data_IF_583048218134
#
_entry.id   IF_583048218134
#
_cell.length_a   1.000
_cell.length_b   1.000
_cell.length_c   1.000
_cell.angle_alpha   90.00
_cell.angle_beta   90.00
_cell.angle_gamma   90.00
#
_symmetry.space_group_name_H-M   'P 1'
#
loop_
_entity.id
_entity.type
_entity.pdbx_description
1 polymer ?
#
# COMPACT_ATOMS: atom_id res chain seq x y z
N UNK A 1 5.43 17.00 -10.38
CA UNK A 1 4.08 16.26 -10.86
C UNK A 1 3.79 15.17 -10.31
N UNK A 2 2.84 14.72 -8.95
CA UNK A 2 2.51 13.47 -8.78
C UNK A 2 2.04 12.41 -9.48
N UNK A 3 2.38 10.92 -9.72
CA UNK A 3 1.83 10.35 -10.75
C UNK A 3 0.71 9.85 -10.41
N UNK A 4 -0.87 10.16 -11.38
CA UNK A 4 -2.03 9.52 -10.89
C UNK A 4 -2.21 8.26 -10.29
N UNK A 5 -1.24 7.31 -10.71
CA UNK A 5 -1.55 5.59 -10.44
C UNK A 5 -1.05 5.59 -9.14
N UNK A 6 0.31 6.61 -8.62
CA UNK A 6 0.81 6.27 -7.55
C UNK A 6 0.10 6.83 -6.46
N UNK A 7 -0.91 8.08 -6.51
CA UNK A 7 -1.97 8.37 -5.35
C UNK A 7 -3.08 7.06 -5.36
N UNK A 8 -3.76 6.58 -6.89
CA UNK A 8 -4.45 5.65 -6.36
C UNK A 8 -4.02 4.73 -5.83
N UNK A 9 -3.02 4.19 -6.01
CA UNK A 9 -2.31 2.92 -5.28
C UNK A 9 -2.37 3.03 -3.57
N UNK A 10 -1.66 4.48 -3.70
CA UNK A 10 -1.51 4.65 -2.37
C UNK A 10 -2.69 4.46 -1.44
N UNK A 11 -4.16 5.70 -1.71
CA UNK A 11 -5.06 5.81 -1.56
C UNK A 11 -5.81 3.98 -1.12
N UNK A 12 -6.00 3.73 -2.23
CA UNK A 12 -6.31 1.91 -1.85
C UNK A 12 -5.29 1.44 -0.63
N UNK A 13 -3.91 1.24 -0.96
CA UNK A 13 -3.29 0.52 0.16
C UNK A 13 -4.33 1.18 1.73
N UNK A 14 -3.95 2.74 1.97
CA UNK A 14 -4.48 3.14 3.09
C UNK A 14 -5.63 2.85 3.37
N UNK A 15 -6.86 2.90 2.37
CA UNK A 15 -8.61 2.59 2.73
C UNK A 15 -8.41 0.76 3.34
N UNK A 16 -8.00 0.05 2.46
CA UNK A 16 -7.98 -1.53 2.85
C UNK A 16 -6.89 -1.58 4.45
N UNK A 17 -6.01 -0.94 4.09
CA UNK A 17 -5.33 -1.10 5.94
C UNK A 17 -6.57 -0.51 7.12
N UNK A 18 -6.68 0.73 6.83
CA UNK A 18 -8.12 1.63 7.94
C UNK A 18 -8.75 0.67 8.29
N UNK A 19 -9.78 -0.29 6.88
CA UNK A 19 -10.62 -1.19 6.69
C UNK A 19 -10.21 -2.50 7.95
N UNK A 20 -9.08 -2.70 7.84
CA UNK A 20 -8.47 -3.40 8.66
C UNK A 20 -8.26 -3.11 9.82
N UNK A 21 -8.32 -2.18 10.30
CA UNK A 21 -8.06 -1.05 11.35
C UNK A 21 -6.76 -1.12 12.09
N UNK A 22 -5.94 -1.46 10.94
CA UNK A 22 -4.14 -1.25 10.97
C UNK A 22 -3.92 -0.18 11.15
N UNK A 23 -2.84 0.29 11.92
CA UNK A 23 -1.68 1.51 11.83
C UNK A 23 -0.60 1.04 10.79
N UNK A 24 -0.24 2.59 10.28
CA UNK A 24 1.03 2.57 9.30
C UNK A 24 2.14 1.23 10.37
N UNK A 25 2.41 1.59 11.22
CA UNK A 25 3.58 0.66 11.91
C UNK A 25 3.12 -1.22 11.98
N UNK A 26 1.70 -1.28 12.18
CA UNK A 26 1.57 -2.21 12.29
C UNK A 26 1.09 -3.10 10.80
N UNK A 27 0.58 -2.57 9.89
CA UNK A 27 1.23 -3.03 8.45
C UNK A 27 2.86 -3.13 7.66
N UNK A 28 3.50 -1.99 7.93
CA UNK A 28 4.72 -1.98 7.19
C UNK A 28 5.71 -3.20 8.34
N UNK A 29 5.09 -3.02 9.28
CA UNK A 29 5.79 -4.46 10.02
C UNK A 29 5.08 -6.00 9.22
N UNK A 30 3.97 -6.29 9.40
CA UNK A 30 3.23 -7.41 8.91
C UNK A 30 3.61 -7.50 7.39
N UNK A 31 3.93 -6.19 6.47
CA UNK A 31 4.45 -6.26 5.04
C UNK A 31 6.24 -6.60 4.87
N UNK A 32 6.73 -6.47 6.75
CA UNK A 32 8.51 -6.45 6.07
C UNK A 32 8.83 -4.99 5.72
N UNK A 33 8.24 -4.27 5.94
CA UNK A 33 8.48 -3.12 5.65
C UNK A 33 9.20 -1.75 6.76
N UNK A 34 9.80 -0.99 6.30
CA UNK A 34 9.44 0.63 7.08
C UNK A 34 8.42 1.00 7.26
N UNK A 35 8.27 2.03 8.55
CA UNK A 35 6.64 2.48 8.56
C UNK A 35 6.97 3.82 7.82
N UNK A 36 7.99 4.55 7.48
CA UNK A 36 8.16 5.83 6.88
C UNK A 36 8.37 5.65 5.46
N UNK A 37 8.40 4.21 5.01
CA UNK A 37 8.37 3.60 3.70
C UNK A 37 6.69 3.89 3.53
N UNK A 38 6.11 2.97 4.08
CA UNK A 38 4.67 2.56 4.22
C UNK A 38 3.60 3.96 3.95
N UNK A 39 4.24 5.01 5.25
CA UNK A 39 4.05 6.64 4.26
C UNK A 39 4.18 7.24 3.21
N UNK A 40 5.07 6.66 2.94
CA UNK A 40 5.55 6.76 1.59
C UNK A 40 4.79 6.26 0.36
N UNK A 41 4.10 5.24 0.76
CA UNK A 41 3.67 4.35 -0.13
C UNK A 41 2.23 5.14 0.00
N UNK A 42 1.53 5.14 1.09
CA UNK A 42 -0.32 5.53 1.11
C UNK A 42 0.34 7.00 0.60
N UNK A 43 0.80 7.90 0.37
CA UNK A 43 1.18 9.22 0.05
C UNK A 43 0.82 9.35 -1.31
N UNK A 44 1.90 8.25 -2.03
CA UNK A 44 1.78 7.55 -3.50
C UNK A 44 3.40 8.34 -3.85
N UNK A 45 4.51 8.86 -2.97
CA UNK A 45 4.99 9.49 -3.22
C UNK A 45 6.89 8.49 -3.53
N UNK A 46 6.47 7.15 -3.83
CA UNK A 46 7.10 6.03 -3.81
C UNK A 46 6.78 5.35 -5.06
N UNK A 47 7.50 5.32 -6.31
CA UNK A 47 6.81 3.77 -7.09
C UNK A 47 7.97 2.76 -6.74
N UNK A 48 7.05 1.72 -5.96
CA UNK A 48 7.30 0.62 -5.16
C UNK A 48 7.53 -0.69 -6.53
N UNK A 49 8.61 -1.61 -5.99
CA UNK A 49 8.55 -2.58 -7.05
C UNK A 49 7.38 -3.46 -6.97
N UNK A 50 7.07 -4.81 -8.20
CA UNK A 50 6.01 -5.83 -7.73
C UNK A 50 6.20 -6.59 -6.42
N UNK A 51 7.47 -6.83 -6.23
CA UNK A 51 7.60 -7.82 -4.74
C UNK A 51 7.15 -7.28 -3.65
N UNK A 52 7.11 -5.53 -3.68
CA UNK A 52 6.26 -4.78 -2.50
C UNK A 52 5.40 -4.56 -2.71
N UNK A 53 4.11 -4.70 -3.69
CA UNK A 53 2.75 -4.84 -3.84
C UNK A 53 2.31 -6.10 -3.64
N UNK A 54 3.04 -7.16 -4.00
CA UNK A 54 2.89 -8.31 -3.05
C UNK A 54 2.91 -8.90 -1.62
N UNK A 55 3.86 -8.00 -0.52
CA UNK A 55 4.05 -8.42 0.55
C UNK A 55 2.55 -7.16 1.10
N UNK A 56 2.77 -6.03 0.21
CA UNK A 56 1.50 -5.20 1.32
C UNK A 56 -0.04 -6.49 1.14
N UNK A 57 -0.10 -7.33 -0.11
CA UNK A 57 -0.87 -7.88 -0.66
C UNK A 57 -1.22 -9.23 -0.04
N UNK A 58 -0.48 -9.48 0.51
CA UNK A 58 0.09 -10.65 1.47
C UNK A 58 -0.37 -10.60 2.72
N UNK A 59 0.50 -9.29 3.89
CA UNK A 59 -0.19 -8.58 4.97
C UNK A 59 -1.51 -7.90 4.91
N UNK A 60 -2.28 -7.58 3.97
CA UNK A 60 -3.81 -7.10 3.74
C UNK A 60 -4.57 -8.28 3.84
N UNK A 61 -4.07 -10.18 3.25
CA UNK A 61 -4.63 -10.97 2.72
C UNK A 61 -5.74 -10.76 1.86
N UNK A 62 -5.43 -10.09 0.46
CA UNK A 62 -5.70 -9.16 -0.28
C UNK A 62 -5.45 -9.93 -2.14
N UNK A 63 -6.18 -10.02 -2.55
CA UNK A 63 -5.74 -10.30 -4.17
C UNK A 63 -4.84 -9.17 -4.34
N UNK A 64 -3.47 -8.63 -5.05
CA UNK A 64 -2.39 -7.84 -5.42
C UNK A 64 -3.33 -7.34 -6.28
N UNK A 65 -4.06 -7.63 -7.59
CA UNK A 65 -5.15 -6.89 -8.46
C UNK A 65 -6.09 -6.01 -8.00
N UNK A 66 -6.78 -5.90 -6.87
CA UNK A 66 -7.49 -4.64 -6.25
C UNK A 66 -6.74 -3.50 -6.16
N UNK A 67 -5.17 -3.05 -5.96
CA UNK A 67 -4.58 -2.10 -5.89
C UNK A 67 -4.37 -1.49 -6.75
N UNK A 68 -4.78 -2.40 -8.09
CA UNK A 68 -4.13 -2.03 -9.72
C UNK A 68 -5.23 -1.87 -10.39
N UNK A 69 -6.52 -2.17 -10.20
CA UNK A 69 -7.60 -1.17 -11.44
C UNK A 69 -7.94 -0.08 -10.98
N UNK A 70 -8.56 0.81 -11.78
CA UNK A 70 -9.14 1.69 -12.18
C UNK A 70 -10.73 1.46 -12.13
N UNK A 71 -11.01 0.99 -10.87
CA UNK A 71 -12.79 1.25 -10.79
C UNK A 71 -12.87 2.61 -10.42
#
# INVERSE_FOLDING_TARGET
MSNARLQAFGAKVRAMRKQKGLSQEELASLAGLDRSYMGHIERGEKNITLLKIYQISDALSLPAAIFLTDE
#
